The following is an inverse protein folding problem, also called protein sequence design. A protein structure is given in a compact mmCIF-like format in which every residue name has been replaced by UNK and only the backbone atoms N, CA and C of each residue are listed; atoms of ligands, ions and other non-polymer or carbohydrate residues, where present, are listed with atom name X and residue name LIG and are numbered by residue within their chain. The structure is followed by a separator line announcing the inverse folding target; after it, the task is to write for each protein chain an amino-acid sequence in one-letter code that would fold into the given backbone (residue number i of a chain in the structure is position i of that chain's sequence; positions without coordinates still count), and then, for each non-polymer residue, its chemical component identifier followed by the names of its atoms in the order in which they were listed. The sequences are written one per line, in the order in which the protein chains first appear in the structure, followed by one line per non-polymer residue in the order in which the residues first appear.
data_IF_196455014799
#
_entry.id   IF_196455014799
#
_cell.length_a   1.000
_cell.length_b   1.000
_cell.length_c   1.000
_cell.angle_alpha   90.00
_cell.angle_beta   90.00
_cell.angle_gamma   90.00
#
_symmetry.space_group_name_H-M   'P 1'
#
loop_
_entity.id
_entity.type
_entity.pdbx_description
1 polymer ?
#
# COMPACT_ATOMS: atom_id res chain seq x y z
N UNK A 1 -14.11 6.02 1.83
CA UNK A 1 -12.98 5.78 1.78
C UNK A 1 -11.87 6.41 0.78
N UNK A 2 -10.69 6.67 0.70
CA UNK A 2 -9.77 7.17 -0.35
C UNK A 2 -8.47 5.86 -0.03
N UNK A 3 -8.28 5.04 -0.99
CA UNK A 3 -7.32 4.00 -0.63
C UNK A 3 -6.38 5.00 -1.71
N UNK A 4 -4.94 4.51 -1.35
CA UNK A 4 -3.53 4.88 -1.25
C UNK A 4 -2.78 3.23 -2.28
N UNK A 5 -2.40 3.48 -3.07
CA UNK A 5 -1.08 2.50 -3.99
C UNK A 5 -0.35 2.60 -3.00
N UNK A 6 0.67 1.73 -2.61
CA UNK A 6 2.32 2.13 -2.16
C UNK A 6 2.80 1.34 -3.68
N UNK A 7 3.75 2.26 -4.29
CA UNK A 7 4.44 2.05 -5.41
C UNK A 7 5.78 2.13 -5.33
N UNK A 8 7.08 1.83 -6.28
CA UNK A 8 8.26 1.89 -6.05
C UNK A 8 8.71 0.52 -5.17
N UNK A 9 8.59 0.43 -3.96
CA UNK A 9 9.26 -0.62 -3.20
C UNK A 9 9.21 -2.27 -4.13
N UNK A 10 10.26 -2.80 -3.98
CA UNK A 10 10.66 -3.85 -4.33
C UNK A 10 10.47 -4.50 -5.89
N UNK A 11 11.01 -3.10 -7.00
CA UNK A 11 11.26 -3.56 -7.74
C UNK A 11 12.99 -2.97 -8.43
N UNK A 12 13.49 -1.75 -7.83
CA UNK A 12 14.62 -1.64 -8.23
C UNK A 12 15.19 -1.30 -6.75
N UNK A 13 17.15 -1.71 -6.34
CA UNK A 13 17.53 -1.17 -5.60
C UNK A 13 18.33 -0.12 -5.96
N UNK A 14 17.16 1.69 -4.71
CA UNK A 14 17.96 2.85 -5.18
C UNK A 14 18.78 3.16 -4.08
N UNK A 15 18.30 2.65 -3.20
CA UNK A 15 19.14 2.94 -2.13
C UNK A 15 19.86 1.76 -1.12
N UNK A 16 20.13 2.13 0.04
CA UNK A 16 20.85 0.63 1.08
C UNK A 16 19.78 0.26 1.42
N UNK A 17 18.53 0.66 1.98
CA UNK A 17 17.27 -0.56 2.64
C UNK A 17 17.05 -1.71 1.90
N UNK A 18 16.65 -2.73 2.90
CA UNK A 18 16.92 -3.92 2.53
C UNK A 18 14.98 -4.30 1.31
N UNK A 19 15.44 -4.98 0.48
CA UNK A 19 13.92 -4.44 -0.79
C UNK A 19 12.70 -5.12 -0.25
N UNK A 20 12.89 -5.59 0.99
CA UNK A 20 11.28 -6.17 1.63
C UNK A 20 10.76 -5.51 2.96
N UNK A 21 11.89 -4.70 3.06
CA UNK A 21 11.38 -3.63 4.63
C UNK A 21 10.74 -2.68 4.40
N UNK A 22 10.45 -2.42 3.26
CA UNK A 22 9.41 -0.85 3.25
C UNK A 22 8.01 -1.37 3.15
N UNK A 23 7.72 -2.74 2.85
CA UNK A 23 6.18 -2.90 3.05
C UNK A 23 6.06 -3.18 4.60
N UNK A 24 7.36 -3.74 5.83
CA UNK A 24 6.95 -4.16 6.63
C UNK A 24 6.75 -2.89 7.95
N UNK A 25 7.49 -2.05 7.29
CA UNK A 25 7.44 -0.29 7.97
C UNK A 25 6.36 0.39 7.70
N UNK A 26 5.73 0.20 6.58
CA UNK A 26 4.45 0.67 5.88
C UNK A 26 3.16 -0.08 7.03
N UNK A 27 2.94 -1.53 7.05
CA UNK A 27 2.66 -2.46 8.26
C UNK A 27 2.36 -1.64 9.17
N UNK A 28 3.79 -1.32 9.61
CA UNK A 28 4.02 -1.24 11.24
C UNK A 28 3.46 0.64 11.59
N UNK A 29 3.29 1.13 10.51
CA UNK A 29 3.25 2.71 10.28
C UNK A 29 1.94 2.72 10.47
N UNK A 30 0.96 1.87 9.20
CA UNK A 30 -0.84 1.58 9.78
C UNK A 30 -1.17 1.31 11.06
N UNK A 31 -0.87 0.51 12.16
CA UNK A 31 -1.04 0.20 12.95
C UNK A 31 -0.66 0.89 14.09
N UNK A 32 0.31 1.89 13.72
CA UNK A 32 0.30 2.82 15.36
C UNK A 32 -0.74 4.72 14.41
N UNK A 33 -1.42 4.12 13.40
CA UNK A 33 -2.28 5.59 12.87
C UNK A 33 -3.95 4.94 13.33
N UNK A 34 -3.97 4.14 13.91
CA UNK A 34 -5.26 4.05 14.09
C UNK A 34 -6.51 3.83 13.00
N UNK A 35 -5.72 3.52 11.62
CA UNK A 35 -6.59 4.01 10.13
C UNK A 35 -6.87 2.64 10.30
N UNK A 36 -7.95 2.47 9.25
CA UNK A 36 -8.21 0.55 8.56
C UNK A 36 -6.84 -0.02 7.49
N UNK A 37 -6.65 -1.30 7.86
CA UNK A 37 -5.34 -1.87 7.25
C UNK A 37 -5.11 -1.73 5.96
N UNK A 38 -6.36 -1.63 5.62
CA UNK A 38 -7.09 -1.90 3.95
C UNK A 38 -7.05 -0.63 3.23
N UNK A 39 -6.98 0.40 3.88
CA UNK A 39 -6.91 2.08 3.19
C UNK A 39 -5.60 1.97 2.92
N UNK A 40 -4.27 1.21 3.19
CA UNK A 40 -2.97 1.94 2.60
C UNK A 40 -2.00 0.60 3.07
N UNK A 41 -2.17 -0.30 1.58
CA UNK A 41 -1.41 -1.42 2.02
C UNK A 41 -0.25 -1.73 0.90
N UNK A 42 0.83 -2.02 1.11
CA UNK A 42 1.68 -3.08 0.10
C UNK A 42 1.09 -4.51 -0.71
N UNK A 43 1.35 -4.09 -1.85
CA UNK A 43 0.31 -4.87 -3.29
C UNK A 43 1.42 -6.06 -3.19
N UNK A 44 1.26 -7.19 -3.26
CA UNK A 44 1.84 -8.39 -3.50
C UNK A 44 1.74 -8.05 -5.18
N UNK A 45 3.52 -8.18 -5.98
CA UNK A 45 3.94 -7.98 -7.44
C UNK A 45 2.98 -8.73 -8.43
N UNK A 46 2.44 -8.11 -8.91
CA UNK A 46 1.36 -9.03 -9.81
C UNK A 46 -0.36 -9.15 -8.79
N UNK A 47 -0.65 -8.40 -8.15
CA UNK A 47 -1.69 -8.20 -7.48
C UNK A 47 -3.02 -7.21 -8.44
N UNK A 48 -3.83 -8.01 -8.64
CA UNK A 48 -4.79 -6.93 -9.12
C UNK A 48 -5.90 -7.11 -7.83
N UNK A 49 -6.56 -5.19 -8.05
CA UNK A 49 -7.41 -4.84 -6.50
C UNK A 49 -8.70 -4.00 -7.82
N UNK A 50 -9.95 -4.72 -7.23
CA UNK A 50 -10.79 -3.30 -7.49
C UNK A 50 -11.11 -2.26 -7.16
N UNK A 51 -11.32 -1.10 -7.35
CA UNK A 51 -11.72 -0.03 -6.43
C UNK A 51 -12.58 0.75 -6.58
N UNK A 52 -13.79 0.58 -5.86
CA UNK A 52 -15.46 0.90 -6.37
C UNK A 52 -15.11 2.27 -6.62
N UNK A 53 -16.02 2.84 -7.94
CA UNK A 53 -16.07 4.12 -8.30
C UNK A 53 -16.80 4.64 -7.31
N UNK A 54 -16.71 6.16 -7.47
CA UNK A 54 -17.84 6.98 -6.48
C UNK A 54 -18.84 7.32 -7.57
N UNK A 55 -18.89 6.98 -9.07
CA UNK A 55 -19.27 7.56 -9.52
C UNK A 55 -21.23 6.49 -9.65
N UNK A 56 -21.61 5.31 -8.99
CA UNK A 56 -22.95 4.72 -9.00
C UNK A 56 -24.01 5.56 -8.02
N UNK A 57 -23.79 6.64 -7.68
CA UNK A 57 -24.39 7.32 -6.57
C UNK A 57 -25.00 8.41 -6.99
N UNK A 58 -25.05 8.50 -8.32
CA UNK A 58 -26.23 9.78 -8.90
C UNK A 58 -27.72 9.45 -9.78
#
# INVERSE_FOLDING_TARGET
SQKSIPIHWGTFQLTHEPFLEPPELLADAMKKTGLPNDEFRAMKIGETIQIKSRVEKR
#
